data_IF_248289885261
#
_entry.id   IF_248289885261
#
_cell.length_a   1.000
_cell.length_b   1.000
_cell.length_c   1.000
_cell.angle_alpha   90.00
_cell.angle_beta   90.00
_cell.angle_gamma   90.00
#
_symmetry.space_group_name_H-M   'P 1'
#
loop_
_entity.id
_entity.type
_entity.pdbx_description
1 polymer ?
#
# COMPACT_ATOMS: atom_id res chain seq x y z
N UNK A 1 51.57 -20.21 7.44
CA UNK A 1 50.92 -18.92 7.94
C UNK A 1 49.51 -19.30 8.13
N UNK A 2 48.90 -19.11 9.42
CA UNK A 2 47.31 -19.22 9.25
C UNK A 2 46.58 -17.54 9.16
N UNK A 3 45.89 -17.74 8.33
CA UNK A 3 45.32 -16.43 7.39
C UNK A 3 43.51 -16.49 8.27
N UNK A 4 43.62 -15.46 9.23
CA UNK A 4 42.74 -15.00 9.99
C UNK A 4 41.83 -13.87 9.19
N UNK A 5 40.46 -14.84 8.52
CA UNK A 5 39.70 -13.90 8.00
C UNK A 5 38.91 -13.00 8.46
N UNK A 6 38.91 -12.30 9.04
CA UNK A 6 38.02 -10.81 9.46
C UNK A 6 36.61 -10.95 9.07
N UNK A 7 35.60 -11.19 9.19
CA UNK A 7 34.58 -11.38 8.54
C UNK A 7 34.08 -10.02 9.55
N UNK A 8 34.00 -8.80 8.62
CA UNK A 8 33.27 -7.50 9.32
C UNK A 8 32.16 -7.29 9.14
N UNK A 9 31.07 -8.33 9.94
CA UNK A 9 29.58 -8.00 9.91
C UNK A 9 29.37 -6.43 10.40
N UNK A 10 29.20 -5.19 9.35
CA UNK A 10 29.10 -4.30 9.53
C UNK A 10 27.00 -4.17 9.79
N UNK A 11 26.49 -4.51 10.80
CA UNK A 11 25.62 -4.45 11.33
C UNK A 11 24.89 -2.64 10.90
N UNK A 12 24.49 -2.46 9.79
CA UNK A 12 24.16 -0.64 9.54
C UNK A 12 22.56 -1.05 10.39
N UNK A 13 22.65 -0.25 11.81
CA UNK A 13 21.22 -0.43 12.35
C UNK A 13 20.27 0.29 11.97
N UNK A 14 19.24 0.17 11.64
CA UNK A 14 17.54 0.48 11.67
C UNK A 14 17.55 1.32 10.46
N UNK A 15 17.07 0.50 9.73
CA UNK A 15 16.22 1.55 8.47
C UNK A 15 15.34 2.48 9.71
N UNK A 16 15.31 3.87 9.91
CA UNK A 16 14.38 4.51 10.49
C UNK A 16 13.17 4.75 9.08
N UNK A 17 11.99 3.91 9.29
CA UNK A 17 10.93 4.05 8.72
C UNK A 17 10.77 5.34 7.97
N UNK A 18 10.79 5.39 6.77
CA UNK A 18 10.38 6.37 5.86
C UNK A 18 8.73 7.08 5.94
N UNK A 19 8.41 7.40 6.88
CA UNK A 19 7.15 7.90 7.27
C UNK A 19 7.44 9.88 7.62
N UNK A 20 6.52 10.45 6.44
CA UNK A 20 6.81 11.85 6.90
C UNK A 20 6.13 12.44 8.28
N UNK A 21 6.46 12.52 9.53
CA UNK A 21 5.66 13.43 10.44
C UNK A 21 6.57 15.10 10.23
N UNK A 22 5.50 15.83 10.46
CA UNK A 22 5.71 17.46 10.51
C UNK A 22 4.96 17.83 11.99
N UNK A 23 6.15 18.87 12.99
CA UNK A 23 5.65 19.94 13.75
C UNK A 23 4.50 20.75 12.89
N UNK A 24 3.19 20.72 13.75
CA UNK A 24 2.24 21.50 13.20
C UNK A 24 1.80 22.42 14.18
N UNK A 25 2.44 22.36 15.13
CA UNK A 25 1.66 23.67 16.11
C UNK A 25 2.83 23.73 17.48
N UNK A 26 2.95 24.97 17.93
CA UNK A 26 3.50 25.19 18.61
C UNK A 26 2.45 26.31 19.74
N UNK A 27 2.00 26.16 21.09
CA UNK A 27 1.34 26.56 21.95
C UNK A 27 1.36 26.20 22.82
N UNK A 28 2.60 27.81 23.74
CA UNK A 28 3.23 27.43 24.97
C UNK A 28 2.16 27.79 26.24
N UNK A 29 0.64 27.94 25.97
CA UNK A 29 -0.25 28.07 26.83
C UNK A 29 -0.72 27.03 27.24
N UNK A 30 -0.97 26.04 26.47
CA UNK A 30 -1.84 24.69 26.90
C UNK A 30 -1.13 23.90 27.32
N UNK A 31 -1.43 22.94 27.90
CA UNK A 31 -0.77 21.64 28.88
C UNK A 31 -0.38 20.82 28.10
N UNK A 32 -1.00 20.86 26.95
CA UNK A 32 0.21 19.78 25.68
C UNK A 32 0.43 21.06 24.77
N UNK A 33 1.77 21.38 24.76
CA UNK A 33 1.88 22.76 24.00
C UNK A 33 2.58 22.29 22.69
N UNK A 34 2.96 21.32 22.47
CA UNK A 34 3.43 20.71 21.01
C UNK A 34 2.41 19.72 20.34
N UNK A 35 2.48 19.76 19.19
CA UNK A 35 1.62 18.83 18.02
C UNK A 35 2.17 18.74 17.17
N UNK A 36 2.57 17.31 16.71
CA UNK A 36 3.11 16.35 15.68
C UNK A 36 1.91 16.07 14.72
N UNK A 37 2.11 15.86 13.51
CA UNK A 37 0.85 14.79 12.87
C UNK A 37 1.65 14.01 12.03
N UNK A 38 1.39 12.90 11.90
CA UNK A 38 1.91 11.57 10.82
C UNK A 38 0.76 11.12 10.16
N UNK A 39 0.85 10.56 8.96
CA UNK A 39 0.06 9.45 8.57
C UNK A 39 0.81 8.10 7.79
N UNK A 40 0.46 7.16 7.64
CA UNK A 40 1.22 5.88 7.35
C UNK A 40 0.95 5.74 5.82
N UNK A 41 2.20 6.45 5.34
CA UNK A 41 2.29 6.27 3.36
C UNK A 41 2.44 4.60 2.88
N UNK A 42 2.44 3.67 3.62
CA UNK A 42 2.99 2.46 3.27
C UNK A 42 3.39 2.12 2.14
N UNK A 43 4.60 2.83 1.59
CA UNK A 43 5.50 2.94 0.90
C UNK A 43 6.34 1.35 0.24
N UNK A 44 6.52 0.69 1.20
CA UNK A 44 7.03 -0.73 0.62
C UNK A 44 5.61 -1.39 0.05
N UNK A 45 4.72 -1.17 1.01
CA UNK A 45 3.22 -2.15 0.61
C UNK A 45 3.13 -1.70 -1.12
N UNK A 46 4.10 -2.13 -2.08
CA UNK A 46 4.15 -1.82 -3.70
C UNK A 46 2.95 -3.48 -4.05
N UNK A 47 2.14 -2.76 -5.41
CA UNK A 47 1.40 -3.78 -5.93
C UNK A 47 2.62 -5.03 -6.89
N UNK A 48 2.30 -5.67 -6.52
CA UNK A 48 2.79 -6.85 -7.44
C UNK A 48 1.75 -7.76 -8.96
N UNK A 49 2.31 -8.12 -9.86
CA UNK A 49 1.34 -8.84 -10.76
C UNK A 49 2.46 -9.45 -11.41
N UNK A 50 1.98 -10.44 -12.13
CA UNK A 50 2.19 -12.01 -13.29
C UNK A 50 1.06 -12.08 -14.16
N UNK A 51 1.24 -11.90 -15.70
CA UNK A 51 0.82 -12.57 -16.21
C UNK A 51 1.15 -14.16 -17.32
N UNK A 52 0.12 -14.41 -17.69
CA UNK A 52 0.69 -16.10 -18.26
C UNK A 52 -0.06 -15.73 -19.07
N UNK A 53 0.46 -16.33 -20.24
CA UNK A 53 0.32 -16.34 -21.49
C UNK A 53 -0.29 -17.92 -22.29
N UNK A 54 -1.31 -18.47 -22.55
CA UNK A 54 -1.52 -19.50 -23.08
C UNK A 54 -1.75 -19.34 -24.99
N UNK A 55 -1.38 -20.21 -25.07
CA UNK A 55 -0.62 -20.31 -26.91
C UNK A 55 -2.30 -21.17 -27.39
N UNK A 56 -2.49 -21.42 -28.48
CA UNK A 56 -3.15 -22.01 -29.21
C UNK A 56 -4.65 -21.95 -28.48
N UNK A 57 -4.74 -20.97 -28.02
CA UNK A 57 -6.41 -20.26 -27.04
C UNK A 57 -7.54 -20.60 -28.44
N UNK A 58 -8.68 -21.04 -28.36
CA UNK A 58 -9.72 -20.75 -29.03
C UNK A 58 -10.34 -19.69 -28.60
N UNK A 59 -9.43 -18.65 -28.35
CA UNK A 59 -10.86 -17.50 -28.05
C UNK A 59 -9.14 -16.30 -28.00
N UNK A 60 -9.37 -15.20 -28.27
CA UNK A 60 -8.46 -13.87 -27.64
C UNK A 60 -9.28 -13.37 -26.03
N UNK A 61 -8.77 -13.93 -25.18
CA UNK A 61 -9.66 -14.29 -23.81
C UNK A 61 -8.63 -13.28 -22.72
N UNK A 62 -9.29 -12.47 -21.78
CA UNK A 62 -8.63 -12.06 -20.86
C UNK A 62 -8.74 -12.28 -19.45
N UNK A 63 -8.03 -12.99 -18.69
CA UNK A 63 -8.96 -13.23 -17.19
C UNK A 63 -7.59 -12.62 -16.18
N UNK A 64 -8.46 -12.57 -15.05
CA UNK A 64 -7.32 -12.32 -13.87
C UNK A 64 -8.18 -12.87 -12.65
N UNK A 65 -7.37 -12.82 -12.17
CA UNK A 65 -7.54 -12.11 -9.88
C UNK A 65 -6.82 -11.37 -9.42
N UNK A 66 -7.93 -10.53 -8.51
CA UNK A 66 -7.19 -9.74 -7.91
C UNK A 66 -7.27 -10.25 -6.36
N UNK A 67 -6.26 -9.52 -5.48
CA UNK A 67 -5.55 -10.34 -4.26
C UNK A 67 -5.20 -8.57 -3.51
N UNK A 68 -5.51 -8.70 -2.48
CA UNK A 68 -4.67 -8.02 -1.26
C UNK A 68 -3.04 -8.30 -1.18
N UNK A 69 -2.22 -8.21 -0.81
CA UNK A 69 -0.82 -8.59 -0.05
C UNK A 69 -0.71 -9.52 0.92
N UNK A 70 -1.74 -10.15 1.60
CA UNK A 70 -1.92 -11.32 2.52
C UNK A 70 -2.27 -12.35 1.54
N UNK A 71 -2.94 -11.96 0.21
CA UNK A 71 -3.72 -13.41 -0.86
C UNK A 71 -4.93 -13.54 -0.11
N UNK A 72 -5.84 -12.24 0.52
CA UNK A 72 -7.42 -12.53 0.36
C UNK A 72 -7.74 -11.58 -0.80
N UNK A 73 -8.35 -12.06 -1.12
CA UNK A 73 -9.80 -11.80 -2.49
C UNK A 73 -9.96 -10.81 -2.34
N UNK A 74 -10.00 -9.66 -2.98
CA UNK A 74 -10.79 -8.80 -3.43
C UNK A 74 -11.74 -8.15 -4.25
N UNK A 75 -12.85 -8.63 -3.44
CA UNK A 75 -14.30 -8.48 -4.82
C UNK A 75 -15.16 -6.91 -5.20
N UNK A 76 -15.57 -7.10 -6.26
CA UNK A 76 -16.51 -5.61 -6.57
C UNK A 76 -15.49 -4.88 -7.17
N UNK A 77 -13.80 -5.03 -7.51
CA UNK A 77 -13.25 -4.00 -8.03
C UNK A 77 -13.37 -3.74 -9.41
N UNK A 78 -13.08 -2.22 -9.71
CA UNK A 78 -13.75 -2.04 -10.82
C UNK A 78 -12.30 -2.35 -11.70
N UNK A 79 -12.37 -2.95 -12.96
CA UNK A 79 -11.15 -3.29 -13.53
C UNK A 79 -11.08 -2.37 -15.12
N UNK A 80 -10.28 -1.83 -15.41
CA UNK A 80 -10.65 -0.81 -16.65
C UNK A 80 -9.78 -1.59 -17.65
N UNK A 81 -9.96 -1.82 -18.65
CA UNK A 81 -9.25 -2.14 -20.21
C UNK A 81 -9.68 -1.14 -20.98
N UNK A 82 -7.86 -0.55 -21.24
CA UNK A 82 -7.95 0.04 -22.31
C UNK A 82 -6.99 0.30 -23.33
N UNK A 83 -7.85 0.55 -25.15
CA UNK A 83 -6.67 -0.28 -26.06
C UNK A 83 -5.88 1.03 -26.08
N UNK A 84 -4.40 0.80 -26.17
CA UNK A 84 -3.24 2.02 -26.34
C UNK A 84 -3.86 2.77 -27.45
N UNK A 85 -4.10 2.43 -28.53
CA UNK A 85 -4.75 3.16 -29.64
C UNK A 85 -6.35 4.32 -29.04
N UNK A 86 -6.99 3.97 -28.22
CA UNK A 86 -7.63 4.50 -27.62
C UNK A 86 -8.98 4.14 -28.04
N UNK A 87 -8.83 3.56 -28.81
CA UNK A 87 -10.46 2.90 -29.67
C UNK A 87 -11.51 2.04 -29.05
N UNK A 88 -11.03 1.08 -28.26
CA UNK A 88 -11.79 0.98 -27.18
C UNK A 88 -11.65 0.64 -25.63
N UNK A 89 -12.82 1.02 -24.53
CA UNK A 89 -12.76 1.13 -23.06
C UNK A 89 -13.20 0.15 -22.78
N UNK A 90 -13.34 -0.53 -22.16
CA UNK A 90 -13.91 -1.85 -20.89
C UNK A 90 -14.32 -1.52 -19.97
N UNK A 91 -14.75 -1.45 -19.02
CA UNK A 91 -14.63 -1.71 -17.69
C UNK A 91 -15.46 -3.02 -16.72
N UNK A 92 -15.06 -3.59 -16.37
CA UNK A 92 -15.34 -4.51 -15.56
C UNK A 92 -15.51 -4.61 -14.26
N UNK A 93 -16.04 -5.46 -13.34
CA UNK A 93 -16.48 -5.76 -11.87
C UNK A 93 -15.89 -7.33 -11.69
N UNK A 94 -15.16 -7.13 -10.73
CA UNK A 94 -14.88 -8.20 -10.03
C UNK A 94 -15.31 -8.86 -9.03
N UNK A 95 -15.88 -10.41 -9.74
CA UNK A 95 -16.84 -11.25 -8.59
C UNK A 95 -16.38 -11.22 -7.74
N UNK A 96 -17.15 -11.84 -6.42
CA UNK A 96 -16.82 -12.57 -5.15
C UNK A 96 -15.62 -12.98 -5.15
N UNK A 97 -14.98 -13.80 -5.98
CA UNK A 97 -14.09 -14.55 -6.22
C UNK A 97 -12.31 -13.09 -6.49
N UNK A 98 -12.80 -12.21 -6.63
CA UNK A 98 -11.68 -11.11 -7.28
C UNK A 98 -11.32 -11.41 -8.42
N UNK A 99 -12.40 -12.56 -9.52
CA UNK A 99 -12.01 -12.76 -10.95
C UNK A 99 -12.85 -11.69 -11.74
N UNK A 100 -11.92 -11.36 -12.71
CA UNK A 100 -12.90 -11.07 -14.22
C UNK A 100 -12.14 -11.83 -15.41
N UNK A 101 -13.39 -11.68 -16.61
CA UNK A 101 -13.26 -12.27 -17.32
C UNK A 101 -13.70 -11.57 -19.03
N UNK A 102 -12.86 -11.44 -19.87
CA UNK A 102 -13.54 -10.57 -20.94
C UNK A 102 -12.78 -11.31 -22.58
N UNK A 103 -13.35 -10.92 -23.36
CA UNK A 103 -12.63 -11.08 -24.75
C UNK A 103 -12.39 -9.79 -25.16
N UNK A 104 -10.94 -10.10 -25.70
CA UNK A 104 -10.36 -8.59 -26.25
C UNK A 104 -10.42 -9.25 -28.10
N UNK A 105 -10.00 -8.33 -29.01
CA UNK A 105 -9.65 -8.10 -30.11
C UNK A 105 -8.39 -8.21 -29.71
N UNK A 106 -7.85 -8.27 -31.30
CA UNK A 106 -5.77 -8.41 -30.99
C UNK A 106 -5.51 -6.80 -30.84
N UNK A 107 -4.42 -6.82 -30.03
CA UNK A 107 -3.95 -5.49 -29.72
C UNK A 107 -3.09 -4.99 -28.45
N UNK A 108 -2.92 -3.80 -28.86
CA UNK A 108 -1.72 -3.31 -27.46
C UNK A 108 -2.79 -3.09 -26.46
N UNK A 109 -2.94 -2.98 -25.09
CA UNK A 109 -3.95 -2.64 -23.71
C UNK A 109 -3.06 -2.07 -22.92
N UNK A 110 -3.86 -1.34 -21.90
CA UNK A 110 -3.31 -1.22 -20.93
C UNK A 110 -4.72 -1.41 -19.66
N UNK A 111 -4.59 -2.11 -18.81
CA UNK A 111 -5.10 -2.50 -17.54
C UNK A 111 -5.03 -1.50 -16.63
N UNK A 112 -5.69 -1.16 -15.83
CA UNK A 112 -5.94 0.17 -14.89
C UNK A 112 -6.95 -0.79 -13.58
N UNK A 113 -6.63 -0.34 -12.63
CA UNK A 113 -7.23 -0.75 -11.30
C UNK A 113 -7.36 0.60 -10.42
N UNK A 114 -8.27 1.15 -9.54
CA UNK A 114 -8.10 2.34 -9.07
C UNK A 114 -9.66 2.11 -8.00
N UNK A 115 -9.10 1.56 -6.80
CA UNK A 115 -10.13 0.94 -5.60
C UNK A 115 -9.43 1.79 -4.27
N UNK A 116 -10.57 2.26 -3.50
CA UNK A 116 -10.53 2.94 -2.06
C UNK A 116 -9.37 1.77 -1.11
N UNK A 117 -8.44 2.20 -0.72
CA UNK A 117 -7.80 1.90 0.40
C UNK A 117 -6.53 1.12 -0.38
N UNK A 118 -6.06 0.92 -1.90
CA UNK A 118 -5.14 1.09 -2.72
C UNK A 118 -4.28 1.64 -3.49
N UNK A 119 -3.46 1.75 -3.49
CA UNK A 119 -2.75 2.15 -4.56
C UNK A 119 -2.97 1.67 -6.36
N UNK A 120 -2.95 2.93 -7.26
CA UNK A 120 -3.40 2.85 -8.27
C UNK A 120 -2.65 1.44 -9.19
N UNK A 121 -3.05 0.66 -9.98
CA UNK A 121 -2.20 -0.15 -10.67
C UNK A 121 -2.50 0.10 -11.56
N UNK A 122 -1.40 -0.28 -12.62
CA UNK A 122 -1.45 -0.12 -14.26
C UNK A 122 -0.43 -0.56 -14.87
N UNK A 123 -0.73 -1.46 -15.63
CA UNK A 123 0.36 -2.05 -16.72
C UNK A 123 -0.24 -2.50 -17.74
N UNK A 124 0.57 -2.52 -18.91
CA UNK A 124 0.54 -2.96 -20.64
C UNK A 124 0.74 -3.98 -21.00
N UNK A 125 -0.06 -4.88 -21.58
CA UNK A 125 0.07 -5.89 -21.74
C UNK A 125 -0.58 -6.12 -24.10
N UNK A 126 -0.49 -7.10 -24.52
CA UNK A 126 -0.62 -7.55 -25.68
C UNK A 126 -1.24 -8.84 -25.86
N UNK A 127 -2.26 -8.92 -26.61
CA UNK A 127 -3.38 -9.82 -27.04
C UNK A 127 -2.86 -10.05 -28.12
N UNK A 128 -2.43 -11.45 -28.66
CA UNK A 128 -1.91 -12.05 -30.28
C UNK A 128 -2.96 -12.74 -30.37
N UNK A 129 -3.02 -13.55 -31.86
CA UNK A 129 -4.00 -13.87 -32.21
C UNK A 129 -3.43 -15.37 -31.77
N UNK A 130 -4.96 -16.17 -31.50
CA UNK A 130 -4.80 -17.67 -30.71
C UNK A 130 -4.42 -17.43 -29.31
N UNK A 131 -4.24 -16.67 -28.61
CA UNK A 131 -3.17 -16.18 -27.26
C UNK A 131 -4.70 -15.79 -26.70
N UNK A 132 -4.74 -16.24 -25.14
CA UNK A 132 -5.20 -15.78 -23.90
C UNK A 132 -3.91 -15.62 -22.81
N UNK A 133 -4.24 -14.64 -21.84
CA UNK A 133 -3.64 -13.99 -20.83
C UNK A 133 -4.49 -14.42 -19.85
N UNK A 134 -3.73 -14.47 -18.28
CA UNK A 134 -4.44 -15.03 -17.16
C UNK A 134 -3.12 -14.05 -16.20
N UNK A 135 -3.91 -12.68 -15.29
CA UNK A 135 -3.32 -12.34 -14.67
C UNK A 135 -3.40 -12.39 -13.21
N UNK A 136 -2.76 -12.91 -12.02
CA UNK A 136 -2.35 -12.75 -10.43
C UNK A 136 -1.92 -11.62 -10.42
N UNK A 137 -3.05 -10.92 -9.92
CA UNK A 137 -2.90 -8.86 -9.39
C UNK A 137 -2.76 -8.57 -7.68
N UNK A 138 -1.86 -8.47 -7.05
CA UNK A 138 -1.45 -8.24 -5.74
C UNK A 138 -1.78 -6.28 -5.69
N UNK A 139 -2.46 -6.14 -4.81
CA UNK A 139 -3.01 -4.73 -4.96
C UNK A 139 -2.30 -4.40 -3.51
N UNK A 140 -0.99 -3.20 -3.53
CA UNK A 140 -0.41 -2.81 -2.89
C UNK A 140 -1.53 -1.32 -1.62
N UNK A 141 -1.44 -1.20 -0.47
CA UNK A 141 -2.06 -0.37 -0.04
C UNK A 141 -1.57 1.00 -0.15
N UNK A 142 -2.70 1.48 -0.90
CA UNK A 142 -2.59 3.62 -0.90
C UNK A 142 -1.92 4.18 0.75
N UNK A 143 -1.54 5.00 0.56
CA UNK A 143 -1.54 6.14 1.60
C UNK A 143 -2.33 6.16 2.61
N UNK A 144 -2.61 6.17 3.82
CA UNK A 144 -3.58 5.65 4.71
C UNK A 144 -3.97 7.83 4.63
N UNK A 145 -5.53 8.08 4.71
CA UNK A 145 -6.36 9.07 4.82
C UNK A 145 -6.47 9.70 6.17
N UNK A 146 -6.18 8.89 7.59
CA UNK A 146 -5.46 8.74 8.64
C UNK A 146 -4.65 9.74 8.92
N UNK A 147 -4.92 11.02 9.59
CA UNK A 147 -4.28 11.43 10.00
C UNK A 147 -3.95 11.48 11.68
N UNK A 148 -2.82 10.87 12.55
CA UNK A 148 -2.55 10.51 13.56
C UNK A 148 -1.92 11.77 14.43
N UNK A 149 -2.00 12.31 15.64
CA UNK A 149 -1.95 13.79 16.06
C UNK A 149 -1.06 13.29 17.51
N UNK A 150 0.28 14.04 17.72
CA UNK A 150 0.84 13.54 19.11
C UNK A 150 0.96 14.93 20.00
N UNK A 151 -0.16 15.10 21.29
CA UNK A 151 0.13 16.31 21.55
C UNK A 151 1.13 15.55 22.85
N UNK A 152 2.21 16.53 23.04
CA UNK A 152 3.44 17.05 24.25
C UNK A 152 3.56 17.75 24.96
N UNK A 153 3.55 17.73 26.33
CA UNK A 153 3.53 18.72 27.03
C UNK A 153 4.98 19.64 27.01
N UNK A 154 6.52 19.00 26.32
CA UNK A 154 7.44 19.49 25.90
C UNK A 154 7.65 19.02 24.44
N UNK A 155 8.62 19.52 23.90
CA UNK A 155 9.18 19.00 22.54
C UNK A 155 9.77 17.84 22.82
N UNK A 156 9.51 16.96 21.75
CA UNK A 156 9.82 15.50 21.11
C UNK A 156 11.05 15.59 20.43
N UNK A 157 12.15 14.46 20.82
CA UNK A 157 13.17 14.27 19.78
C UNK A 157 12.77 12.84 18.75
N UNK A 158 13.17 13.55 17.67
CA UNK A 158 12.57 12.18 16.18
C UNK A 158 12.87 11.58 16.74
N UNK A 159 13.40 10.48 18.27
CA UNK A 159 13.64 9.41 18.12
C UNK A 159 12.24 8.96 18.86
N UNK A 160 11.72 9.70 19.79
CA UNK A 160 10.56 9.18 20.77
C UNK A 160 9.11 9.44 19.91
N UNK A 161 9.41 10.57 18.54
CA UNK A 161 8.11 10.41 17.74
C UNK A 161 8.29 9.40 16.82
N UNK A 162 8.95 8.80 17.00
CA UNK A 162 9.50 7.79 15.82
C UNK A 162 9.35 6.19 16.93
N UNK A 163 9.28 6.61 18.09
CA UNK A 163 8.70 5.26 18.60
C UNK A 163 7.20 5.36 18.83
N UNK A 164 6.30 6.62 19.28
CA UNK A 164 5.17 6.21 18.99
C UNK A 164 4.70 6.32 18.00
N UNK A 165 4.79 6.75 16.62
CA UNK A 165 4.60 6.00 15.19
C UNK A 165 4.85 4.44 15.16
N UNK A 166 6.05 4.13 15.13
CA UNK A 166 6.06 2.61 15.71
C UNK A 166 5.20 1.63 16.46
N UNK A 167 5.02 1.96 17.65
CA UNK A 167 3.84 1.68 18.32
C UNK A 167 2.53 1.99 17.48
N UNK A 168 2.06 2.66 16.94
CA UNK A 168 0.63 2.49 16.35
C UNK A 168 0.99 1.98 15.12
N UNK A 169 1.85 2.07 14.70
CA UNK A 169 2.50 0.93 13.52
C UNK A 169 1.79 -0.34 13.95
N UNK A 170 2.51 -0.93 14.90
CA UNK A 170 2.14 -2.09 15.23
C UNK A 170 0.68 -2.53 15.84
N UNK A 171 0.24 -1.70 15.93
CA UNK A 171 -1.30 -2.11 16.58
C UNK A 171 -2.17 -1.72 15.34
N UNK A 172 -2.13 -0.81 15.05
CA UNK A 172 -3.68 0.24 14.46
C UNK A 172 -4.21 -0.69 13.24
N UNK A 173 -3.37 -1.85 12.58
CA UNK A 173 -4.44 -3.00 11.86
C UNK A 173 -5.24 -4.08 12.93
N UNK A 174 -4.87 -4.17 14.61
CA UNK A 174 -5.99 -4.57 15.17
C UNK A 174 -7.68 -3.85 15.05
N UNK A 175 -8.38 -4.63 15.12
CA UNK A 175 -9.56 -4.17 15.62
C UNK A 175 -10.46 -3.64 16.67
N UNK A 176 -9.17 -4.04 18.12
CA UNK A 176 -9.24 -3.42 18.72
C UNK A 176 -8.61 -2.42 19.59
N UNK A 177 -7.58 -1.76 18.45
CA UNK A 177 -6.56 -0.75 18.73
C UNK A 177 -7.14 0.77 19.35
N UNK A 178 -6.74 0.84 20.37
CA UNK A 178 -6.86 2.58 21.00
C UNK A 178 -5.61 3.08 20.87
N UNK A 179 -5.37 4.63 20.33
CA UNK A 179 -4.50 5.49 20.10
C UNK A 179 -4.25 5.68 21.89
N UNK A 180 -5.00 5.58 22.67
CA UNK A 180 -4.53 5.60 24.26
C UNK A 180 -3.46 4.63 24.75
N UNK A 181 -3.28 3.69 23.85
CA UNK A 181 -1.84 2.22 24.33
C UNK A 181 -1.18 3.01 24.14
N UNK A 182 -0.71 3.74 23.02
CA UNK A 182 0.43 4.27 22.96
C UNK A 182 0.58 5.94 23.34
N UNK A 183 0.15 6.31 24.09
CA UNK A 183 0.04 7.59 24.78
C UNK A 183 0.76 7.28 26.25
N UNK A 184 1.45 8.33 27.09
CA UNK A 184 2.06 8.14 27.82
C UNK A 184 1.77 9.31 29.02
N UNK A 185 1.13 8.98 29.94
CA UNK A 185 0.37 9.92 30.77
C UNK A 185 1.17 10.80 31.33
N UNK A 186 0.79 11.98 31.10
CA UNK A 186 1.21 13.49 31.97
C UNK A 186 2.26 13.58 30.93
N UNK A 187 2.67 13.72 29.86
CA UNK A 187 3.79 13.32 28.73
C UNK A 187 3.27 13.94 27.74
N UNK A 188 2.29 12.91 26.45
CA UNK A 188 1.92 13.02 25.85
C UNK A 188 0.32 11.84 25.23
N UNK A 189 -0.43 12.76 24.38
CA UNK A 189 -1.29 12.17 23.96
C UNK A 189 -1.36 11.47 22.49
N UNK A 190 -1.81 10.45 22.02
CA UNK A 190 -1.78 10.23 20.94
C UNK A 190 -3.76 9.81 20.32
N UNK A 191 -3.79 11.22 19.48
CA UNK A 191 -5.05 10.84 18.92
C UNK A 191 -5.26 10.48 17.23
N UNK A 192 -6.62 10.57 16.72
CA UNK A 192 -6.83 10.27 15.57
C UNK A 192 -7.50 11.59 15.20
N UNK A 193 -7.29 12.66 14.51
CA UNK A 193 -7.63 13.87 14.00
C UNK A 193 -8.94 14.10 12.74
N UNK A 194 -9.63 14.02 13.49
CA UNK A 194 -10.93 13.91 12.42
C UNK A 194 -11.23 15.25 11.69
#
# INVERSE_FOLDING_TARGET
MKHIIILLFLTISFSSFSQNWKLNNVDNIKEYGFEYIFSFQNEDDNNEFKITEKKNSKSTEISGQIFDKLNNLISGISVKIISKKRTLSKELQADFYGKFITELPIGEYSIEINHIGFDQFKTDFCIKEYSSKDFIIKLGLSQELRIYQIDSKSELTDNKISEIIECVNGKRKSKSFSTIECSEKNKYKVTIQI
#
